data_IF_021739266275
#
_entry.id   IF_021739266275
#
_cell.length_a   1.000
_cell.length_b   1.000
_cell.length_c   1.000
_cell.angle_alpha   90.00
_cell.angle_beta   90.00
_cell.angle_gamma   90.00
#
_symmetry.space_group_name_H-M   'P 1'
#
loop_
_entity.id
_entity.type
_entity.pdbx_description
1 polymer ?
#
# COMPACT_ATOMS: atom_id res chain seq x y z
N UNK A 1 -27.19 -27.86 13.66
CA UNK A 1 -26.84 -26.28 14.34
C UNK A 1 -25.68 -26.75 15.23
N UNK A 2 -24.91 -28.08 15.25
CA UNK A 2 -23.51 -28.23 15.99
C UNK A 2 -22.28 -28.20 15.20
N UNK A 3 -22.37 -28.06 14.01
CA UNK A 3 -20.79 -28.19 13.28
C UNK A 3 -20.57 -26.66 13.22
N UNK A 4 -21.65 -25.57 13.23
CA UNK A 4 -21.09 -24.36 12.96
C UNK A 4 -20.62 -23.90 13.93
N UNK A 5 -20.41 -24.18 15.23
CA UNK A 5 -20.14 -23.79 16.63
C UNK A 5 -18.51 -24.58 16.81
N UNK A 6 -18.21 -25.44 15.97
CA UNK A 6 -17.27 -26.41 15.64
C UNK A 6 -16.49 -25.73 14.99
N UNK A 7 -16.85 -25.18 13.26
CA UNK A 7 -16.21 -24.75 12.59
C UNK A 7 -15.49 -22.98 13.14
N UNK A 8 -16.18 -22.54 13.87
CA UNK A 8 -16.14 -20.69 14.61
C UNK A 8 -14.80 -21.13 15.65
N UNK A 9 -14.82 -22.07 16.28
CA UNK A 9 -13.96 -22.39 17.27
C UNK A 9 -12.35 -23.00 16.20
N UNK A 10 -12.79 -23.43 15.61
CA UNK A 10 -11.55 -23.82 14.59
C UNK A 10 -11.08 -22.81 13.66
N UNK A 11 -11.60 -21.74 13.74
CA UNK A 11 -11.14 -20.52 13.08
C UNK A 11 -10.24 -19.71 14.10
N UNK A 12 -10.93 -19.61 15.34
CA UNK A 12 -10.26 -18.80 16.32
C UNK A 12 -8.93 -19.52 16.97
N UNK A 13 -8.83 -20.97 16.73
CA UNK A 13 -7.46 -21.43 17.01
C UNK A 13 -6.79 -21.04 15.88
N UNK A 14 -6.95 -20.91 14.60
CA UNK A 14 -6.07 -21.14 13.23
C UNK A 14 -5.37 -19.23 13.68
N UNK A 15 -6.00 -18.56 14.09
CA UNK A 15 -5.52 -17.16 14.30
C UNK A 15 -4.04 -16.67 15.89
N UNK A 16 -4.63 -17.68 16.17
CA UNK A 16 -3.90 -17.71 17.64
C UNK A 16 -2.33 -18.15 17.30
N UNK A 17 -2.12 -19.46 15.77
CA UNK A 17 -0.90 -19.88 15.14
C UNK A 17 -0.32 -18.81 14.04
N UNK A 18 -1.00 -17.75 13.72
CA UNK A 18 -0.44 -17.04 12.98
C UNK A 18 0.59 -15.64 13.47
N UNK A 19 0.07 -16.09 14.84
CA UNK A 19 0.94 -14.31 15.59
C UNK A 19 2.41 -14.85 16.56
N UNK A 20 3.27 -15.90 15.89
CA UNK A 20 4.31 -16.90 16.07
C UNK A 20 5.03 -15.55 15.51
N UNK A 21 6.00 -14.74 16.42
CA UNK A 21 7.08 -14.26 16.27
C UNK A 21 7.63 -14.04 14.76
N UNK A 22 7.52 -12.15 15.08
CA UNK A 22 8.19 -11.23 14.93
C UNK A 22 9.73 -11.18 15.57
N UNK A 23 10.83 -11.47 14.78
CA UNK A 23 12.17 -10.87 15.10
C UNK A 23 12.49 -11.44 13.72
N UNK A 24 12.27 -10.77 13.02
CA UNK A 24 13.02 -10.38 11.53
C UNK A 24 13.86 -9.33 12.11
N UNK A 25 15.26 -9.84 12.08
CA UNK A 25 16.21 -8.93 12.53
C UNK A 25 16.56 -9.07 10.92
N UNK A 26 16.37 -7.36 9.74
CA UNK A 26 16.52 -7.64 9.21
C UNK A 26 18.55 -6.36 9.23
N UNK A 27 19.38 -7.39 8.87
CA UNK A 27 20.99 -7.32 8.41
C UNK A 27 20.92 -7.04 6.89
N UNK A 28 21.44 -6.15 6.77
CA UNK A 28 21.56 -5.52 5.12
C UNK A 28 22.43 -6.21 4.34
N UNK A 29 21.74 -7.14 3.70
CA UNK A 29 22.06 -7.58 2.72
C UNK A 29 22.80 -7.35 1.64
N UNK A 30 24.41 -6.80 1.79
CA UNK A 30 25.48 -6.62 1.06
C UNK A 30 25.68 -7.28 -0.39
N UNK A 31 24.66 -7.18 -0.95
CA UNK A 31 25.09 -7.59 -2.73
C UNK A 31 26.43 -6.12 -3.14
N UNK A 32 27.40 -6.19 -3.01
CA UNK A 32 28.18 -5.82 -4.02
C UNK A 32 28.95 -6.53 -5.16
N UNK A 33 27.64 -6.32 -6.13
CA UNK A 33 28.51 -6.78 -7.59
C UNK A 33 27.57 -5.92 -8.66
N UNK A 34 28.17 -4.85 -8.38
CA UNK A 34 28.94 -4.71 -10.03
C UNK A 34 29.05 -3.22 -9.72
N UNK A 35 30.05 -2.54 -9.82
CA UNK A 35 30.35 -0.95 -9.43
C UNK A 35 30.43 -0.48 -10.88
N UNK A 36 29.54 -0.50 -11.52
CA UNK A 36 29.46 0.68 -12.77
C UNK A 36 29.91 1.88 -11.94
N UNK A 37 30.82 2.15 -12.72
CA UNK A 37 31.69 3.81 -12.77
C UNK A 37 30.73 4.44 -13.68
N UNK A 38 29.76 5.04 -13.19
CA UNK A 38 29.08 6.23 -13.66
C UNK A 38 29.65 6.90 -13.36
N UNK A 39 30.19 8.01 -13.44
CA UNK A 39 30.17 9.87 -13.51
C UNK A 39 29.29 10.24 -11.91
N UNK A 40 29.80 10.87 -11.29
CA UNK A 40 28.94 11.06 -10.23
C UNK A 40 27.43 11.40 -10.57
N UNK A 41 26.38 10.64 -10.68
CA UNK A 41 25.35 11.00 -10.60
C UNK A 41 24.65 11.55 -9.72
N UNK A 42 23.90 12.89 -9.98
CA UNK A 42 24.00 13.76 -8.75
C UNK A 42 22.14 13.15 -8.27
N UNK A 43 22.47 12.94 -7.55
CA UNK A 43 20.89 12.53 -6.58
C UNK A 43 20.58 13.62 -5.83
N UNK A 44 19.00 13.94 -6.16
CA UNK A 44 18.39 15.23 -5.79
C UNK A 44 16.90 14.26 -5.24
N UNK A 45 17.07 14.36 -4.07
CA UNK A 45 15.80 14.06 -3.12
C UNK A 45 14.74 15.52 -3.53
N UNK A 46 13.67 15.20 -3.45
CA UNK A 46 12.52 16.00 -3.72
C UNK A 46 11.12 15.50 -2.49
N UNK A 47 11.04 16.71 -1.78
CA UNK A 47 9.88 16.51 -1.22
C UNK A 47 8.46 16.75 -1.70
N UNK A 48 8.06 17.92 -2.11
CA UNK A 48 6.90 18.34 -3.08
C UNK A 48 7.15 19.68 -3.56
N UNK A 49 6.35 20.29 -4.58
CA UNK A 49 5.88 21.09 -5.43
C UNK A 49 6.73 20.91 -6.89
N UNK A 50 7.50 21.83 -7.00
CA UNK A 50 8.07 22.40 -8.40
C UNK A 50 9.64 22.00 -8.40
N UNK A 51 10.04 21.28 -8.65
CA UNK A 51 11.28 20.69 -9.19
C UNK A 51 12.01 21.74 -10.14
N UNK A 52 13.19 21.92 -9.92
CA UNK A 52 13.60 22.81 -11.16
C UNK A 52 15.29 22.31 -11.43
N UNK A 53 15.32 21.72 -12.33
CA UNK A 53 16.61 21.83 -13.36
C UNK A 53 17.11 22.90 -14.06
N UNK A 54 18.38 23.54 -12.96
CA UNK A 54 18.86 24.92 -13.45
C UNK A 54 20.11 24.76 -13.89
N UNK A 55 20.07 24.77 -15.26
CA UNK A 55 21.45 24.57 -16.32
C UNK A 55 22.09 26.36 -16.83
N UNK A 56 23.26 26.43 -16.94
CA UNK A 56 24.23 27.58 -17.07
C UNK A 56 23.75 27.92 -18.64
N UNK A 57 23.86 28.71 -19.02
CA UNK A 57 23.35 28.74 -20.48
C UNK A 57 25.39 28.91 -20.73
N UNK A 58 25.51 28.38 -22.00
CA UNK A 58 27.01 28.51 -22.82
C UNK A 58 27.19 29.63 -22.97
N UNK A 59 28.62 30.21 -22.63
CA UNK A 59 28.75 31.64 -22.60
C UNK A 59 29.75 31.65 -24.31
N UNK A 60 29.72 32.87 -25.17
CA UNK A 60 29.63 33.16 -26.57
C UNK A 60 28.62 32.00 -27.28
N UNK A 61 27.42 31.79 -26.73
CA UNK A 61 27.20 30.51 -28.32
C UNK A 61 25.72 31.74 -28.49
N UNK A 62 25.28 32.13 -29.52
CA UNK A 62 24.18 32.29 -30.07
C UNK A 62 23.41 31.63 -30.97
N UNK A 63 23.14 30.70 -30.78
CA UNK A 63 22.69 29.33 -31.27
C UNK A 63 23.00 28.03 -30.89
N UNK A 64 22.14 27.63 -29.38
CA UNK A 64 22.01 26.28 -28.66
C UNK A 64 20.48 25.94 -28.27
N UNK A 65 20.54 24.47 -28.49
CA UNK A 65 19.34 23.89 -28.17
C UNK A 65 19.60 23.17 -26.61
N UNK A 66 18.89 22.71 -25.70
CA UNK A 66 18.85 22.22 -24.30
C UNK A 66 17.72 21.46 -24.47
N UNK A 67 17.92 20.11 -24.62
CA UNK A 67 16.67 19.24 -24.06
C UNK A 67 17.35 18.38 -23.09
N UNK A 68 15.88 17.75 -22.41
CA UNK A 68 15.34 17.10 -21.26
C UNK A 68 14.87 15.82 -21.40
N UNK A 69 15.58 14.64 -21.19
CA UNK A 69 15.16 13.43 -21.46
C UNK A 69 14.99 13.36 -19.68
N UNK A 70 14.04 11.81 -19.96
CA UNK A 70 13.11 11.28 -18.57
C UNK A 70 13.55 9.45 -19.23
N UNK A 71 14.20 8.70 -18.26
CA UNK A 71 14.69 7.26 -18.24
C UNK A 71 15.34 6.84 -19.30
N UNK A 72 16.02 5.66 -19.28
CA UNK A 72 16.90 4.99 -19.92
C UNK A 72 16.82 5.27 -21.50
N UNK A 73 15.52 5.24 -21.44
CA UNK A 73 15.35 5.65 -23.44
C UNK A 73 15.14 6.63 -23.77
N UNK A 74 15.57 7.41 -22.66
CA UNK A 74 16.07 9.04 -23.22
C UNK A 74 14.86 9.72 -23.71
N UNK A 75 13.64 9.48 -23.57
CA UNK A 75 12.07 10.39 -23.83
C UNK A 75 12.38 11.62 -23.45
N UNK A 76 12.28 12.07 -24.68
CA UNK A 76 12.30 14.00 -24.99
C UNK A 76 11.01 14.17 -24.13
N UNK A 77 11.12 15.15 -23.05
CA UNK A 77 9.97 15.42 -22.22
C UNK A 77 10.03 17.43 -21.92
N UNK A 78 11.09 17.86 -22.61
CA UNK A 78 10.88 19.71 -22.38
C UNK A 78 12.09 19.81 -23.51
N UNK A 79 11.85 20.90 -24.06
CA UNK A 79 13.10 21.40 -24.88
C UNK A 79 13.25 22.81 -24.96
N UNK A 80 14.72 23.79 -25.30
CA UNK A 80 14.40 24.64 -25.10
C UNK A 80 15.40 25.42 -26.49
N UNK A 81 14.91 25.63 -27.67
CA UNK A 81 15.99 26.14 -28.81
C UNK A 81 15.73 27.77 -28.85
N UNK A 82 17.32 28.20 -27.92
CA UNK A 82 17.43 29.24 -28.16
C UNK A 82 18.14 29.80 -29.70
N UNK A 83 18.16 30.72 -30.36
CA UNK A 83 18.39 31.68 -31.59
C UNK A 83 18.45 33.10 -31.07
N UNK A 84 19.21 34.02 -32.17
CA UNK A 84 19.42 35.30 -31.75
C UNK A 84 18.85 35.99 -31.68
N UNK A 85 17.40 35.69 -31.95
CA UNK A 85 16.10 36.55 -32.04
C UNK A 85 14.90 36.39 -30.88
N UNK A 86 15.00 34.63 -30.71
CA UNK A 86 14.14 34.52 -29.41
C UNK A 86 14.60 33.19 -28.77
N UNK A 87 14.19 32.97 -27.60
CA UNK A 87 14.01 31.48 -26.89
C UNK A 87 12.41 30.85 -26.90
N UNK A 88 12.56 29.29 -27.74
CA UNK A 88 11.25 28.95 -28.24
C UNK A 88 11.29 27.88 -27.31
N UNK A 89 10.49 27.72 -25.89
CA UNK A 89 10.40 25.94 -25.02
C UNK A 89 9.15 25.54 -26.03
N UNK A 90 9.06 24.36 -26.01
CA UNK A 90 9.26 23.06 -26.16
C UNK A 90 8.63 22.37 -25.67
N UNK A 91 7.46 21.83 -24.99
CA UNK A 91 7.01 20.92 -24.10
C UNK A 91 6.41 19.60 -24.26
N UNK A 92 6.67 17.93 -24.44
CA UNK A 92 5.94 17.21 -25.01
C UNK A 92 5.10 16.40 -23.88
N UNK A 93 5.42 16.94 -22.36
CA UNK A 93 4.31 16.24 -21.60
C UNK A 93 4.03 17.42 -20.85
N UNK A 94 2.88 17.60 -19.62
CA UNK A 94 2.25 18.35 -19.32
C UNK A 94 2.81 18.94 -17.95
N UNK A 95 3.42 17.91 -17.54
CA UNK A 95 3.70 18.17 -16.40
C UNK A 95 5.70 18.64 -16.29
N UNK A 96 5.78 19.57 -17.72
CA UNK A 96 7.47 19.84 -17.52
C UNK A 96 7.66 21.21 -18.41
N UNK A 97 7.65 22.44 -17.96
CA UNK A 97 8.04 23.17 -18.70
C UNK A 97 9.26 24.04 -18.65
N UNK A 98 9.85 24.38 -19.92
CA UNK A 98 11.38 24.81 -19.85
C UNK A 98 10.99 27.04 -19.72
N UNK A 99 12.22 27.42 -19.02
CA UNK A 99 11.81 28.46 -18.92
C UNK A 99 13.62 29.41 -18.75
N UNK A 100 13.48 30.21 -19.80
CA UNK A 100 14.78 30.89 -19.88
C UNK A 100 14.88 32.12 -19.54
N UNK A 101 16.54 32.54 -18.80
CA UNK A 101 16.61 33.86 -18.80
C UNK A 101 18.20 33.73 -19.10
N UNK A 102 18.57 35.29 -19.18
CA UNK A 102 19.86 35.78 -19.58
C UNK A 102 21.19 34.61 -18.86
N UNK A 103 21.16 34.01 -17.97
CA UNK A 103 22.43 33.62 -17.33
C UNK A 103 21.87 31.66 -17.26
N UNK A 104 20.73 31.13 -17.18
CA UNK A 104 20.56 30.15 -16.90
C UNK A 104 19.31 29.61 -17.56
N UNK A 105 19.48 28.40 -17.79
CA UNK A 105 17.63 27.77 -18.54
C UNK A 105 17.58 26.83 -17.84
N UNK A 106 16.23 27.00 -16.69
CA UNK A 106 15.27 26.30 -16.06
C UNK A 106 14.38 25.41 -16.92
N UNK A 107 14.39 24.20 -15.97
CA UNK A 107 13.69 23.09 -16.47
C UNK A 107 12.56 23.03 -15.38
N UNK A 108 11.33 23.28 -15.17
CA UNK A 108 10.56 23.46 -14.33
C UNK A 108 9.70 22.08 -14.37
N UNK A 109 9.80 21.08 -13.45
CA UNK A 109 8.88 20.02 -13.50
C UNK A 109 7.75 20.36 -11.83
N UNK A 110 6.70 20.18 -12.51
CA UNK A 110 5.29 20.34 -11.91
C UNK A 110 4.42 19.34 -11.30
N UNK A 111 3.77 19.16 -10.64
CA UNK A 111 2.87 18.08 -10.00
C UNK A 111 4.13 16.52 -10.67
N UNK A 112 4.54 16.38 -9.48
CA UNK A 112 5.38 15.28 -9.29
C UNK A 112 5.14 14.16 -8.61
N UNK A 113 4.74 13.21 -9.47
CA UNK A 113 4.13 11.53 -8.20
C UNK A 113 5.22 10.78 -8.50
N UNK A 114 5.03 9.77 -7.82
CA UNK A 114 5.95 8.76 -7.50
C UNK A 114 6.53 8.05 -9.22
N UNK A 115 5.59 8.05 -9.70
CA UNK A 115 5.56 7.56 -11.27
C UNK A 115 6.79 8.48 -12.00
N UNK A 116 7.38 9.79 -11.79
CA UNK A 116 7.98 10.26 -12.32
C UNK A 116 9.39 10.46 -11.64
N UNK A 117 9.64 9.16 -10.60
CA UNK A 117 11.19 8.96 -10.57
C UNK A 117 12.02 8.48 -11.31
N UNK A 118 12.88 8.78 -12.02
CA UNK A 118 13.56 8.28 -12.48
C UNK A 118 15.07 8.86 -12.79
N UNK A 119 16.26 8.51 -13.84
CA UNK A 119 16.95 9.28 -14.15
C UNK A 119 16.95 10.29 -15.38
N UNK A 120 17.30 11.45 -15.49
CA UNK A 120 17.01 12.72 -15.98
C UNK A 120 18.23 13.39 -16.79
N UNK A 121 18.04 12.86 -18.43
CA UNK A 121 19.51 13.18 -19.08
C UNK A 121 19.23 14.62 -19.58
N UNK A 122 20.09 15.58 -19.44
CA UNK A 122 20.26 16.78 -19.85
C UNK A 122 21.06 16.51 -21.25
N UNK A 123 20.94 17.55 -21.94
CA UNK A 123 21.62 17.47 -23.74
C UNK A 123 21.73 18.81 -23.77
N UNK A 124 22.72 19.27 -24.06
CA UNK A 124 23.27 20.67 -24.43
C UNK A 124 24.09 20.14 -26.07
N UNK A 125 23.29 21.46 -27.17
CA UNK A 125 24.23 20.91 -28.57
C UNK A 125 23.92 22.74 -28.52
N UNK A 126 25.57 23.17 -29.44
CA UNK A 126 25.61 24.25 -29.59
C UNK A 126 25.71 24.39 -31.44
N UNK A 127 24.79 24.97 -31.88
CA UNK A 127 25.08 25.36 -33.30
C UNK A 127 25.58 26.22 -33.55
N UNK A 128 25.73 27.54 -33.31
CA UNK A 128 26.68 28.89 -33.62
C UNK A 128 26.71 29.33 -32.15
N UNK A 129 28.58 29.54 -32.41
CA UNK A 129 29.44 29.88 -33.55
C UNK A 129 29.75 28.37 -33.88
N UNK A 130 30.24 28.08 -35.30
CA UNK A 130 30.80 26.72 -35.27
C UNK A 130 32.29 26.36 -34.60
N UNK A 131 32.67 25.11 -34.07
CA UNK A 131 32.24 24.23 -34.52
C UNK A 131 30.73 23.74 -33.91
N UNK A 132 30.13 22.71 -34.83
CA UNK A 132 28.89 21.92 -33.99
C UNK A 132 29.11 21.38 -32.51
N UNK A 133 28.94 21.27 -31.64
CA UNK A 133 29.02 20.74 -30.83
C UNK A 133 27.84 20.07 -30.16
N UNK A 134 27.66 18.71 -30.93
CA UNK A 134 26.75 17.56 -30.37
C UNK A 134 26.94 17.54 -28.68
N UNK A 135 25.65 17.21 -28.56
CA UNK A 135 24.91 16.70 -27.06
C UNK A 135 25.95 16.82 -25.90
N UNK A 136 25.95 17.50 -24.90
CA UNK A 136 26.53 17.35 -23.71
C UNK A 136 25.54 17.25 -22.97
N UNK A 137 26.26 16.09 -22.70
CA UNK A 137 25.41 14.99 -21.36
C UNK A 137 25.78 15.46 -20.17
N UNK A 138 24.56 15.56 -19.22
CA UNK A 138 24.80 15.56 -17.92
C UNK A 138 23.27 14.94 -17.14
N UNK A 139 23.54 13.83 -16.37
CA UNK A 139 22.60 13.27 -15.87
C UNK A 139 21.96 12.92 -14.15
N UNK A 140 20.61 13.54 -13.94
CA UNK A 140 20.82 13.39 -12.29
C UNK A 140 19.84 12.46 -12.06
N UNK A 141 19.56 11.61 -10.95
CA UNK A 141 18.56 10.80 -10.57
C UNK A 141 17.84 11.46 -9.34
N UNK A 142 16.66 11.99 -9.55
CA UNK A 142 15.58 12.44 -9.36
C UNK A 142 14.94 11.52 -8.26
N UNK A 143 14.57 11.44 -7.28
CA UNK A 143 14.56 10.65 -5.85
C UNK A 143 13.23 11.63 -5.55
N UNK A 144 11.89 10.96 -5.33
CA UNK A 144 10.56 11.94 -4.96
C UNK A 144 10.03 11.08 -3.67
N UNK A 145 10.49 11.92 -2.48
CA UNK A 145 9.77 11.13 -1.62
C UNK A 145 8.35 11.44 -1.60
N UNK A 146 8.20 10.18 -0.47
CA UNK A 146 6.62 10.02 -0.74
C UNK A 146 6.62 10.95 0.47
N UNK A 147 5.09 11.74 0.51
CA UNK A 147 4.33 12.22 1.55
C UNK A 147 3.24 10.68 1.94
N UNK A 148 4.29 10.36 2.89
CA UNK A 148 3.68 8.98 3.46
C UNK A 148 2.46 9.56 3.98
N UNK A 149 0.67 9.05 3.56
CA UNK A 149 -0.42 9.14 3.92
C UNK A 149 -0.64 8.87 5.65
N UNK A 150 -0.19 9.05 6.30
CA UNK A 150 -0.43 8.75 7.81
C UNK A 150 -1.43 9.19 8.31
N UNK A 151 -2.57 9.37 7.38
CA UNK A 151 -4.09 9.11 7.29
C UNK A 151 -4.23 7.50 6.97
N UNK A 152 -3.93 7.51 6.09
CA UNK A 152 -4.28 5.70 5.55
C UNK A 152 -3.61 4.99 6.43
N UNK A 153 -2.53 4.39 6.81
CA UNK A 153 -1.97 4.33 8.26
C UNK A 153 -2.68 4.18 9.81
N UNK A 154 -3.31 5.39 9.96
CA UNK A 154 -4.14 5.66 11.27
C UNK A 154 -5.32 4.92 10.71
N UNK A 155 -6.51 5.54 9.59
CA UNK A 155 -7.62 5.02 9.35
C UNK A 155 -7.20 3.27 9.56
N UNK A 156 -6.23 2.62 8.96
CA UNK A 156 -5.93 0.97 8.62
C UNK A 156 -6.18 0.75 10.33
N UNK A 157 -5.45 1.11 11.03
CA UNK A 157 -5.02 1.08 12.40
C UNK A 157 -6.28 1.26 13.00
N UNK A 158 -7.19 1.99 13.78
CA UNK A 158 -8.46 2.25 13.94
C UNK A 158 -9.27 0.82 13.55
N UNK A 159 -9.25 0.58 11.83
CA UNK A 159 -10.17 -0.01 11.94
C UNK A 159 -9.83 -1.57 12.64
N UNK A 160 -8.41 -1.79 12.35
CA UNK A 160 -7.75 -3.17 12.84
C UNK A 160 -7.98 -3.13 14.20
N UNK A 161 -7.80 -1.95 15.23
CA UNK A 161 -8.62 -2.04 17.17
C UNK A 161 -10.11 -2.70 16.91
N UNK A 162 -10.56 -1.36 15.47
CA UNK A 162 -12.05 -2.07 16.07
C UNK A 162 -12.67 -3.07 15.83
N UNK A 163 -11.81 -3.94 14.91
CA UNK A 163 -11.89 -5.49 14.73
C UNK A 163 -11.71 -6.73 15.67
N UNK A 164 -10.89 -6.45 16.34
CA UNK A 164 -10.37 -7.31 17.54
C UNK A 164 -11.23 -6.74 18.68
N UNK A 165 -11.52 -5.44 18.82
CA UNK A 165 -12.82 -5.61 19.89
C UNK A 165 -14.17 -6.35 19.74
N UNK A 166 -14.17 -5.98 18.25
CA UNK A 166 -15.96 -6.75 18.44
C UNK A 166 -15.44 -8.33 18.51
N UNK A 167 -14.34 -9.09 17.79
CA UNK A 167 -14.09 -10.10 17.90
C UNK A 167 -14.19 -11.08 19.52
N UNK A 168 -13.69 -9.99 20.35
CA UNK A 168 -13.34 -10.14 21.68
C UNK A 168 -14.91 -10.60 22.15
N UNK A 169 -15.98 -9.08 21.68
CA UNK A 169 -16.95 -9.25 22.57
C UNK A 169 -18.10 -10.25 21.82
N UNK A 170 -17.32 -10.75 20.92
CA UNK A 170 -18.85 -11.64 20.02
C UNK A 170 -18.19 -12.83 20.52
N UNK A 171 -17.26 -13.27 20.88
CA UNK A 171 -16.77 -14.68 21.55
C UNK A 171 -17.06 -14.40 23.06
N UNK A 172 -17.47 -13.40 23.84
CA UNK A 172 -17.54 -13.53 25.06
C UNK A 172 -19.39 -13.20 25.35
N UNK A 173 -19.92 -13.04 24.01
CA UNK A 173 -21.57 -12.85 24.45
C UNK A 173 -22.11 -14.45 23.38
N UNK A 174 -21.14 -14.87 22.83
CA UNK A 174 -21.54 -16.38 22.44
C UNK A 174 -21.29 -17.60 23.63
N UNK A 175 -20.28 -16.88 24.68
CA UNK A 175 -20.09 -18.20 25.78
C UNK A 175 -20.94 -17.98 27.06
N UNK A 176 -21.68 -17.15 26.97
CA UNK A 176 -22.41 -16.19 27.83
C UNK A 176 -23.87 -16.98 27.41
N UNK A 177 -24.25 -16.74 25.88
CA UNK A 177 -25.17 -17.09 25.51
C UNK A 177 -25.59 -19.07 25.46
N UNK A 178 -24.00 -19.68 25.30
CA UNK A 178 -24.03 -21.05 25.48
C UNK A 178 -24.12 -21.94 27.03
N UNK A 179 -24.03 -20.40 27.83
CA UNK A 179 -23.86 -21.18 29.24
C UNK A 179 -25.62 -20.92 29.79
N UNK A 180 -25.82 -19.45 29.46
CA UNK A 180 -27.57 -19.60 29.77
C UNK A 180 -28.52 -20.62 28.91
N UNK A 181 -28.21 -21.34 27.69
CA UNK A 181 -29.01 -22.43 26.76
C UNK A 181 -28.64 -23.54 27.95
N UNK A 182 -27.43 -23.88 28.12
CA UNK A 182 -27.45 -24.95 28.77
C UNK A 182 -27.88 -25.44 30.17
N UNK A 183 -28.31 -24.30 30.89
CA UNK A 183 -29.17 -23.43 32.17
C UNK A 183 -30.26 -24.06 31.63
N UNK A 184 -30.80 -23.49 30.81
CA UNK A 184 -32.34 -23.84 29.91
C UNK A 184 -32.85 -25.28 30.15
N UNK A 185 -31.46 -25.98 29.31
CA UNK A 185 -31.56 -27.60 29.43
C UNK A 185 -31.66 -28.34 30.23
N UNK A 186 -31.25 -27.90 31.53
CA UNK A 186 -31.09 -28.70 32.69
C UNK A 186 -32.12 -28.38 33.59
N UNK A 187 -32.97 -27.29 33.56
CA UNK A 187 -34.17 -27.12 34.07
C UNK A 187 -35.48 -27.78 33.38
N UNK A 188 -35.01 -28.00 32.21
CA UNK A 188 -36.01 -28.95 31.23
C UNK A 188 -36.06 -30.34 31.53
N UNK A 189 -34.93 -30.83 31.60
CA UNK A 189 -34.62 -32.32 31.79
C UNK A 189 -34.75 -32.63 33.13
N UNK A 190 -34.87 -32.01 34.56
CA UNK A 190 -35.27 -31.86 35.53
C UNK A 190 -36.72 -31.86 36.06
N UNK A 191 -37.44 -31.65 35.46
CA UNK A 191 -39.20 -31.77 35.80
C UNK A 191 -39.65 -32.74 35.06
N UNK A 192 -39.15 -33.89 34.45
CA UNK A 192 -39.37 -35.10 33.62
C UNK A 192 -39.21 -36.27 34.90
N UNK A 193 -39.18 -36.45 35.98
CA UNK A 193 -39.65 -37.18 37.28
C UNK A 193 -40.70 -37.25 37.03
N UNK A 194 -41.69 -38.42 36.26
CA UNK A 194 -42.43 -38.77 36.23
C UNK A 194 -43.42 -39.87 37.42
N UNK A 195 -43.81 -39.25 38.05
CA UNK A 195 -44.30 -40.09 39.08
C UNK A 195 -44.71 -41.68 38.65
N UNK A 196 -43.87 -42.69 38.34
CA UNK A 196 -44.13 -43.99 37.55
C UNK A 196 -44.36 -45.22 38.74
N UNK A 197 -44.54 -45.06 39.87
CA UNK A 197 -45.30 -45.84 40.92
C UNK A 197 -46.82 -46.02 40.91
N UNK A 198 -47.18 -45.92 39.74
CA UNK A 198 -48.79 -47.11 39.52
C UNK A 198 -48.75 -48.28 39.28
N UNK A 199 -49.07 -49.06 40.56
CA UNK A 199 -49.31 -50.85 40.43
C UNK A 199 -50.48 -50.67 39.60
N UNK A 200 -50.93 -51.84 38.88
CA UNK A 200 -51.75 -52.34 38.01
C UNK A 200 -52.23 -53.36 39.39
N UNK A 201 -53.29 -52.63 40.17
CA UNK A 201 -54.28 -53.75 40.85
C UNK A 201 -54.63 -54.57 40.16
N UNK A 202 -54.31 -56.33 40.26
CA UNK A 202 -54.89 -57.40 40.17
C UNK A 202 -56.39 -57.42 40.14
N UNK A 203 -57.11 -57.88 38.51
CA UNK A 203 -58.11 -58.07 38.52
C UNK A 203 -59.24 -58.94 39.17
N UNK A 204 -60.19 -58.82 40.08
CA UNK A 204 -60.62 -59.42 40.82
C UNK A 204 -61.75 -60.40 40.19
N UNK A 205 -61.61 -62.02 39.76
CA UNK A 205 -62.69 -62.61 39.36
C UNK A 205 -64.07 -62.72 40.15
N UNK A 206 -65.17 -62.01 39.40
CA UNK A 206 -66.62 -62.16 40.22
C UNK A 206 -66.83 -63.68 40.23
N UNK A 207 -67.10 -63.84 41.44
CA UNK A 207 -67.38 -65.21 41.52
C UNK A 207 -68.53 -65.76 41.56
N UNK A 208 -68.26 -66.76 40.60
CA UNK A 208 -69.79 -67.93 39.87
C UNK A 208 -70.78 -68.05 40.46
N UNK A 209 -71.86 -68.06 40.51
CA UNK A 209 -72.99 -67.92 41.64
C UNK A 209 -73.63 -69.60 40.84
N UNK A 210 -73.49 -70.65 42.38
CA UNK A 210 -74.08 -71.96 42.05
C UNK A 210 -75.27 -72.43 41.85
N UNK A 211 -76.02 -72.79 40.90
CA UNK A 211 -77.35 -73.14 40.70
C UNK A 211 -76.93 -74.78 41.11
N UNK A 212 -77.53 -75.35 42.14
CA UNK A 212 -77.78 -76.95 42.22
C UNK A 212 -76.88 -77.77 42.11
#
# INVERSE_FOLDING_TARGET
>A
MKSVAVTFCLLCFQFGALYGADTCSSRPCKNIDQLHVSDPQVMVEFKSGNFKFIFHNPKNVSEFSMTLFKGHEKKEICALHVSKEKAIPKSNVTYCQAEHSNTSTTFILTNLERKHIDTYTYCLEMFLPPPYIDCRLKETYLYIQDKEDCISLGIMSWVTIGLIVFAMISCVCCVAACRLRNKNQQCESNSHEYNSEYMPMAAVNAAKKTRI
#
